data_IF_135815343644
#
_entry.id   IF_135815343644
#
_cell.length_a   1.000
_cell.length_b   1.000
_cell.length_c   1.000
_cell.angle_alpha   90.00
_cell.angle_beta   90.00
_cell.angle_gamma   90.00
#
_symmetry.space_group_name_H-M   'P 1'
#
loop_
_entity.id
_entity.type
_entity.pdbx_description
1 polymer ?
#
# COMPACT_ATOMS: atom_id res chain seq x y z
N UNK A 1 -5.54 -28.98 6.19
CA UNK A 1 -4.90 -27.28 5.94
C UNK A 1 -5.86 -26.48 6.02
N UNK A 2 -5.71 -25.29 7.25
CA UNK A 2 -6.43 -24.36 7.17
C UNK A 2 -5.85 -23.08 6.79
N UNK A 3 -6.71 -22.42 6.22
CA UNK A 3 -6.26 -21.49 5.27
C UNK A 3 -8.00 -20.55 5.09
N UNK A 4 -7.35 -18.72 4.99
CA UNK A 4 -8.85 -17.97 4.86
C UNK A 4 -8.78 -17.54 3.35
N UNK A 5 -9.85 -17.12 2.85
CA UNK A 5 -9.53 -16.60 1.28
C UNK A 5 -10.02 -15.23 1.62
N UNK A 6 -9.00 -14.73 1.54
CA UNK A 6 -8.52 -12.99 0.99
C UNK A 6 -9.17 -12.72 -0.63
N UNK A 7 -9.52 -11.37 -0.90
CA UNK A 7 -9.67 -10.92 -2.17
C UNK A 7 -8.91 -9.51 -2.51
N UNK A 8 -7.90 -9.97 -3.28
CA UNK A 8 -7.09 -9.12 -4.13
C UNK A 8 -7.58 -8.14 -4.42
N UNK A 9 -7.35 -6.64 -4.59
CA UNK A 9 -7.65 -5.41 -5.55
C UNK A 9 -6.45 -5.44 -6.21
N UNK A 10 -6.00 -5.24 -7.57
CA UNK A 10 -4.73 -4.87 -7.76
C UNK A 10 -5.00 -3.96 -9.37
N UNK A 11 -4.09 -3.23 -9.79
CA UNK A 11 -4.05 -2.80 -11.05
C UNK A 11 -4.71 -1.74 -11.01
N UNK A 12 -5.76 -1.15 -10.01
CA UNK A 12 -6.03 0.27 -10.02
C UNK A 12 -5.50 1.51 -9.26
N UNK A 13 -6.12 2.55 -8.78
CA UNK A 13 -4.99 3.26 -8.29
C UNK A 13 -6.06 4.30 -6.77
N UNK A 14 -4.74 4.53 -5.67
CA UNK A 14 -5.38 5.16 -4.92
C UNK A 14 -5.39 6.76 -4.81
N UNK A 15 -6.98 6.79 -4.93
CA UNK A 15 -7.64 8.32 -4.79
C UNK A 15 -7.09 9.04 -3.76
N UNK A 16 -6.92 8.32 -2.54
CA UNK A 16 -6.71 8.86 -1.20
C UNK A 16 -5.99 7.52 -0.27
N UNK A 17 -5.65 7.68 0.83
CA UNK A 17 -4.70 7.11 1.48
C UNK A 17 -5.75 5.83 2.04
N UNK A 18 -7.16 5.87 2.19
CA UNK A 18 -8.03 4.87 2.21
C UNK A 18 -8.96 4.59 1.28
N UNK A 19 -8.60 5.26 -0.38
CA UNK A 19 -9.93 4.88 -1.38
C UNK A 19 -8.87 4.27 -2.33
N UNK A 20 -9.17 2.85 -2.49
CA UNK A 20 -8.64 2.35 -3.84
C UNK A 20 -9.90 2.36 -4.79
N UNK A 21 -9.44 2.53 -5.81
CA UNK A 21 -10.67 2.98 -7.58
C UNK A 21 -10.28 2.18 -8.13
N UNK A 22 -11.01 1.74 -9.33
CA UNK A 22 -10.94 0.87 -10.33
C UNK A 22 -10.33 -0.58 -9.85
N UNK A 23 -9.17 -1.44 -11.03
CA UNK A 23 -8.60 -2.33 -10.84
C UNK A 23 -9.55 -3.75 -11.47
N UNK A 24 -8.49 -4.85 -11.08
CA UNK A 24 -8.75 -6.23 -10.97
C UNK A 24 -9.37 -6.70 -9.57
N UNK A 25 -9.95 -7.79 -9.71
CA UNK A 25 -10.38 -8.46 -8.11
C UNK A 25 -9.90 -10.12 -8.07
N UNK A 26 -9.19 -10.74 -7.64
CA UNK A 26 -8.67 -11.86 -7.47
C UNK A 26 -8.75 -12.29 -5.73
N UNK A 27 -9.39 -13.61 -5.73
CA UNK A 27 -9.51 -14.46 -4.92
C UNK A 27 -8.48 -15.36 -4.66
N UNK A 28 -7.12 -15.91 -3.05
CA UNK A 28 -6.26 -16.38 -2.71
C UNK A 28 -6.77 -17.01 -1.77
N UNK A 29 -5.94 -17.90 -1.96
CA UNK A 29 -6.04 -19.07 -0.46
C UNK A 29 -4.75 -18.93 0.29
N UNK A 30 -4.61 -18.32 1.66
CA UNK A 30 -3.86 -17.91 2.26
C UNK A 30 -3.21 -18.76 3.64
N UNK A 31 -2.46 -19.38 3.93
CA UNK A 31 -1.96 -20.61 5.11
C UNK A 31 -2.69 -19.70 5.97
N UNK A 32 -2.75 -20.48 7.15
CA UNK A 32 -3.12 -19.27 8.34
C UNK A 32 -1.67 -19.35 9.21
N UNK A 33 -0.46 -19.83 8.87
CA UNK A 33 0.74 -19.84 9.22
C UNK A 33 1.25 -18.94 8.42
N UNK A 34 1.19 -18.21 7.18
CA UNK A 34 1.38 -17.16 6.22
C UNK A 34 2.36 -15.77 6.98
N UNK A 35 3.33 -16.04 6.82
CA UNK A 35 3.91 -14.91 7.09
C UNK A 35 3.52 -13.51 6.13
N UNK A 36 4.17 -12.71 7.24
CA UNK A 36 4.07 -11.03 6.13
C UNK A 36 4.81 -11.15 4.36
N UNK A 37 6.18 -11.97 4.78
CA UNK A 37 6.87 -12.15 3.47
C UNK A 37 6.19 -13.10 2.76
N UNK A 38 5.23 -14.18 3.55
CA UNK A 38 4.68 -15.34 2.51
C UNK A 38 3.59 -14.54 1.28
N UNK A 39 2.74 -14.03 2.82
CA UNK A 39 1.67 -12.97 1.93
C UNK A 39 2.44 -12.06 0.90
N UNK A 40 3.50 -11.34 0.91
CA UNK A 40 4.36 -10.79 -0.42
C UNK A 40 4.36 -11.41 -1.53
N UNK A 41 4.91 -12.51 -0.96
CA UNK A 41 5.41 -13.86 -2.47
C UNK A 41 4.55 -14.17 -3.29
N UNK A 42 3.03 -14.37 -2.09
CA UNK A 42 1.82 -15.28 -3.00
C UNK A 42 1.15 -14.62 -3.83
N UNK A 43 1.30 -12.60 -3.33
CA UNK A 43 0.20 -11.88 -3.57
C UNK A 43 0.81 -11.70 -4.91
N UNK A 44 2.65 -11.62 -4.93
CA UNK A 44 3.56 -10.93 -6.07
C UNK A 44 3.14 -12.01 -7.29
N UNK A 45 3.18 -13.14 -6.68
CA UNK A 45 3.05 -14.42 -7.82
C UNK A 45 1.61 -14.66 -8.35
N UNK A 46 0.78 -14.23 -7.84
CA UNK A 46 -0.75 -14.28 -8.36
C UNK A 46 -1.31 -13.09 -8.97
N UNK A 47 -0.54 -11.75 -8.87
CA UNK A 47 -0.67 -10.46 -10.12
C UNK A 47 0.72 -10.29 -10.98
N UNK A 48 1.38 -11.28 -10.78
CA UNK A 48 2.53 -11.22 -11.72
C UNK A 48 3.51 -10.85 -11.84
N UNK A 49 3.65 -9.66 -10.39
CA UNK A 49 4.68 -8.90 -10.60
C UNK A 49 5.69 -9.67 -10.63
N UNK A 50 7.12 -9.17 -11.44
CA UNK A 50 8.25 -9.63 -11.72
C UNK A 50 9.51 -8.37 -11.25
N UNK A 51 10.12 -8.64 -10.88
CA UNK A 51 11.45 -7.19 -10.38
C UNK A 51 11.93 -7.35 -9.31
N UNK A 52 12.97 -6.72 -8.51
CA UNK A 52 13.41 -6.29 -7.47
C UNK A 52 12.92 -4.91 -7.04
N UNK A 53 12.47 -4.52 -7.93
CA UNK A 53 11.86 -3.06 -7.52
C UNK A 53 10.15 -2.38 -7.48
N UNK A 54 9.64 -3.26 -6.80
CA UNK A 54 7.97 -2.82 -6.73
C UNK A 54 7.91 -2.93 -5.03
N UNK A 55 7.96 -1.85 -4.16
CA UNK A 55 7.09 -1.41 -3.21
C UNK A 55 5.93 -1.66 -3.43
N UNK A 56 5.61 -2.94 -2.83
CA UNK A 56 4.31 -3.53 -2.95
C UNK A 56 3.61 -2.92 -1.38
N UNK A 57 2.34 -2.01 -1.70
CA UNK A 57 2.05 -1.77 -0.13
C UNK A 57 0.70 -2.39 0.20
N UNK A 58 0.83 -3.15 0.64
CA UNK A 58 -0.81 -3.64 1.08
C UNK A 58 -1.64 -2.84 2.35
N UNK A 59 -2.95 -2.84 1.80
CA UNK A 59 -4.00 -2.34 3.27
C UNK A 59 -4.84 -3.47 3.03
N UNK A 60 -5.64 -3.92 4.12
CA UNK A 60 -6.51 -4.04 4.08
C UNK A 60 -7.90 -3.66 4.73
N UNK A 61 -8.96 -3.86 4.77
CA UNK A 61 -9.97 -3.35 5.23
C UNK A 61 -11.00 -5.11 5.89
N UNK A 62 -11.51 -4.66 7.20
CA UNK A 62 -12.48 -5.97 7.55
C UNK A 62 -13.93 -5.26 7.35
N UNK A 63 -14.47 -4.26 7.20
CA UNK A 63 -15.22 -4.27 6.60
C UNK A 63 -15.11 -2.79 4.76
N UNK A 64 -15.53 -2.80 4.01
CA UNK A 64 -15.08 -1.56 3.35
C UNK A 64 -15.77 -0.05 3.81
N UNK A 65 -16.83 -0.09 4.45
CA UNK A 65 -16.82 0.99 5.23
C UNK A 65 -15.77 2.08 6.05
N UNK A 66 -15.05 0.57 6.51
CA UNK A 66 -14.05 0.75 7.30
C UNK A 66 -12.30 1.63 6.70
N UNK A 67 -11.65 2.19 7.75
CA UNK A 67 -10.39 2.74 6.93
C UNK A 67 -9.68 1.53 6.68
N UNK A 68 -9.02 1.65 5.41
CA UNK A 68 -7.79 0.66 5.21
C UNK A 68 -6.72 0.72 5.68
N UNK A 69 -6.49 -0.84 6.90
CA UNK A 69 -5.49 -0.73 7.53
C UNK A 69 -4.40 -1.11 7.00
N UNK A 70 -2.55 -0.25 7.26
CA UNK A 70 -1.52 -1.51 6.02
C UNK A 70 -1.11 -2.16 6.53
N UNK A 71 -0.41 -3.40 6.17
CA UNK A 71 0.39 -4.69 6.78
C UNK A 71 1.62 -4.20 6.56
N UNK A 72 2.03 -4.52 7.79
CA UNK A 72 3.73 -4.23 8.23
C UNK A 72 4.65 -4.98 8.51
N UNK A 73 3.66 -6.36 9.07
CA UNK A 73 4.72 -7.24 10.18
C UNK A 73 3.34 -8.64 10.44
N UNK A 74 4.53 -9.41 10.51
CA UNK A 74 3.27 -11.01 11.16
C UNK A 74 2.29 -10.70 12.04
N UNK A 75 2.49 -9.75 13.15
CA UNK A 75 1.32 -9.33 14.04
C UNK A 75 -0.05 -9.42 13.15
N UNK A 76 0.04 -8.30 12.23
CA UNK A 76 -0.73 -7.65 11.23
C UNK A 76 -1.70 -8.70 10.71
N UNK A 77 -0.65 -10.16 10.03
CA UNK A 77 -1.01 -11.10 9.57
C UNK A 77 -2.09 -11.96 9.98
N UNK A 78 -1.33 -12.54 11.55
CA UNK A 78 -2.21 -12.72 12.54
C UNK A 78 -3.69 -12.39 13.17
N UNK A 79 -3.24 -10.83 13.36
CA UNK A 79 -4.54 -10.07 13.62
C UNK A 79 -5.89 -10.42 12.28
N UNK A 80 -5.13 -10.28 10.76
CA UNK A 80 -6.35 -10.07 10.28
C UNK A 80 -6.70 -12.27 10.02
N UNK A 81 -6.36 -12.92 10.53
CA UNK A 81 -5.92 -14.42 10.56
C UNK A 81 -7.78 -14.64 11.65
N UNK A 82 -7.33 -13.98 12.75
CA UNK A 82 -8.02 -13.92 14.29
C UNK A 82 -9.51 -12.93 14.03
N UNK A 83 -9.76 -12.35 12.41
CA UNK A 83 -11.04 -11.53 12.15
C UNK A 83 -11.92 -12.57 11.79
N UNK A 84 -13.27 -12.47 11.93
CA UNK A 84 -14.40 -13.29 11.69
C UNK A 84 -14.83 -12.42 10.41
N UNK A 85 -14.88 -11.29 10.03
CA UNK A 85 -14.97 -10.93 8.64
C UNK A 85 -14.05 -10.92 7.90
N UNK A 86 -14.64 -11.09 6.32
CA UNK A 86 -13.44 -11.22 5.31
C UNK A 86 -13.04 -9.98 4.93
N UNK A 87 -12.00 -10.25 5.25
CA UNK A 87 -11.04 -8.73 4.54
C UNK A 87 -10.61 -8.63 3.30
N UNK A 88 -10.69 -7.77 2.58
CA UNK A 88 -10.13 -7.52 1.13
C UNK A 88 -8.61 -6.68 0.66
N UNK A 89 -7.66 -7.25 0.60
CA UNK A 89 -6.37 -6.71 0.14
C UNK A 89 -6.69 -5.94 -0.99
N UNK A 90 -5.59 -4.59 -0.71
CA UNK A 90 -5.94 -3.66 -1.64
C UNK A 90 -4.29 -2.85 -2.02
N UNK A 91 -3.86 -3.44 -3.35
CA UNK A 91 -2.34 -3.57 -3.78
C UNK A 91 -2.60 -2.27 -4.81
N UNK A 92 -1.49 -1.39 -4.28
CA UNK A 92 -0.75 -0.48 -5.29
C UNK A 92 0.65 -1.01 -5.50
N UNK A 93 1.21 -0.55 -7.13
CA UNK A 93 2.70 -0.50 -7.17
C UNK A 93 2.73 1.00 -7.14
N UNK A 94 4.25 1.03 -5.71
CA UNK A 94 4.51 1.75 -5.18
C UNK A 94 5.17 3.32 -5.95
N UNK A 95 5.58 3.16 -6.94
CA UNK A 95 5.91 4.10 -8.53
C UNK A 95 4.79 4.84 -8.51
N UNK A 96 3.62 4.84 -8.67
CA UNK A 96 2.38 5.06 -9.10
C UNK A 96 1.99 5.78 -7.49
N UNK A 97 2.44 5.04 -6.55
CA UNK A 97 1.69 6.32 -5.43
C UNK A 97 2.52 6.92 -4.27
N UNK A 98 3.59 7.29 -5.08
CA UNK A 98 4.66 8.10 -4.27
C UNK A 98 4.74 9.63 -5.59
N UNK A 99 3.99 9.37 -6.62
CA UNK A 99 3.85 10.84 -7.77
C UNK A 99 2.61 11.17 -7.40
N UNK A 100 1.13 10.50 -6.94
CA UNK A 100 0.39 10.88 -6.96
C UNK A 100 -0.56 11.76 -5.27
N UNK A 101 0.18 11.11 -4.00
CA UNK A 101 -0.20 11.37 -3.18
C UNK A 101 0.54 13.44 -2.52
N UNK A 102 1.67 13.71 -3.49
CA UNK A 102 2.20 14.84 -3.34
C UNK A 102 1.54 16.06 -3.94
N UNK A 103 0.83 15.50 -5.17
CA UNK A 103 0.02 16.41 -6.12
C UNK A 103 -1.57 16.63 -5.61
N UNK A 104 -2.09 15.83 -4.43
CA UNK A 104 -3.30 15.73 -4.33
C UNK A 104 -2.98 16.67 -2.82
N UNK A 105 -1.85 16.44 -2.12
CA UNK A 105 -1.44 17.27 -1.03
C UNK A 105 -1.53 18.23 -1.29
N UNK A 106 -0.55 18.94 -2.22
CA UNK A 106 -0.78 20.50 -3.15
C UNK A 106 -2.41 21.00 -2.96
N UNK A 107 -2.92 20.23 -3.46
CA UNK A 107 -4.35 20.49 -4.08
C UNK A 107 -5.06 21.07 -2.95
N UNK A 108 -4.98 20.40 -1.89
CA UNK A 108 -5.62 20.70 -0.36
C UNK A 108 -5.05 21.47 0.49
N UNK A 109 -3.93 22.01 0.32
CA UNK A 109 -3.09 23.51 1.13
C UNK A 109 -3.63 24.61 0.91
N UNK A 110 -4.10 25.28 1.90
CA UNK A 110 -4.45 26.68 1.79
C UNK A 110 -3.51 27.58 1.46
N UNK A 111 -3.99 28.31 0.94
CA UNK A 111 -3.05 29.59 0.33
C UNK A 111 -1.73 30.26 1.44
N UNK A 112 -2.48 30.25 2.56
CA UNK A 112 -1.50 30.63 3.66
C UNK A 112 -0.67 29.79 4.41
N UNK A 113 -0.51 27.98 3.81
CA UNK A 113 0.63 27.31 4.27
C UNK A 113 1.40 27.24 3.21
N UNK A 114 1.14 28.05 1.86
CA UNK A 114 1.64 27.30 0.87
C UNK A 114 3.03 27.75 0.33
N UNK A 115 3.40 28.77 1.77
CA UNK A 115 4.86 28.98 1.48
C UNK A 115 5.82 27.91 2.21
N UNK A 116 5.16 27.59 3.08
CA UNK A 116 6.08 26.60 4.45
C UNK A 116 6.19 24.98 3.72
N UNK A 117 5.19 24.97 2.86
CA UNK A 117 5.11 23.36 2.12
C UNK A 117 5.98 23.64 0.82
N UNK A 118 6.33 24.65 0.10
CA UNK A 118 7.32 25.03 -0.55
C UNK A 118 8.57 24.69 0.09
N UNK A 119 9.11 25.13 1.21
CA UNK A 119 10.35 25.07 1.64
C UNK A 119 10.70 23.79 2.42
N UNK A 120 9.57 22.98 2.69
CA UNK A 120 9.80 21.31 2.79
C UNK A 120 9.97 20.65 1.76
N UNK A 121 8.97 20.78 0.84
CA UNK A 121 9.25 20.00 -0.75
C UNK A 121 10.94 20.42 -1.49
N UNK A 122 11.12 21.44 -1.33
CA UNK A 122 12.67 21.74 -1.44
C UNK A 122 13.67 21.61 -0.24
N UNK A 123 13.16 20.62 0.69
CA UNK A 123 13.78 20.14 1.35
C UNK A 123 13.97 18.63 1.28
N UNK A 124 12.81 17.93 0.72
CA UNK A 124 12.65 16.91 0.51
C UNK A 124 13.59 16.45 -0.75
N UNK A 125 13.69 16.85 -1.64
CA UNK A 125 14.14 16.99 -2.87
C UNK A 125 15.70 16.86 -2.83
N UNK A 126 15.96 18.32 -1.92
CA UNK A 126 17.41 18.05 -1.56
C UNK A 126 18.22 17.05 -0.54
N UNK A 127 16.83 16.50 0.61
CA UNK A 127 17.65 15.43 0.74
C UNK A 127 17.71 13.61 -0.45
N UNK A 128 16.55 13.79 -0.86
CA UNK A 128 16.51 12.74 -2.02
C UNK A 128 18.07 13.06 -2.84
N UNK A 129 17.89 14.04 -3.57
CA UNK A 129 19.45 14.55 -4.34
C UNK A 129 21.14 13.61 -3.19
N UNK A 130 20.91 14.10 -2.16
CA UNK A 130 22.03 14.05 -1.14
C UNK A 130 21.72 12.84 -0.68
N UNK A 131 20.73 11.82 -0.67
CA UNK A 131 20.69 9.90 -0.60
C UNK A 131 21.55 9.67 -1.73
N UNK A 132 21.01 10.09 -3.33
CA UNK A 132 21.07 9.12 -4.35
C UNK A 132 23.23 9.83 -4.21
N UNK A 133 23.75 10.81 -3.67
CA UNK A 133 25.12 11.12 -3.93
C UNK A 133 25.53 10.48 -3.18
N UNK A 134 24.83 9.62 -2.19
CA UNK A 134 26.16 9.35 -0.93
C UNK A 134 25.52 7.58 -0.76
N UNK A 135 25.30 6.97 -1.81
CA UNK A 135 25.12 5.50 -2.20
C UNK A 135 24.38 4.60 -0.90
N UNK A 136 23.70 5.65 -0.60
CA UNK A 136 22.83 5.12 0.57
C UNK A 136 21.10 4.60 0.22
#
# INVERSE_FOLDING_TARGET
MTAVCLFIKYNGQWESVSRYIGGKMKGIMVPLTATYVGLLELVSSVIGLRGQEKTIVIKYAIDPKRPLMKIHSDADINFLHTTEEKGFICLANSQLASMNWMSQWQKAIPPEIGKATTYLCNLLELVDKVMKLCDL
#
